data_IF_603947347233
#
_entry.id   IF_603947347233
#
_cell.length_a   1.000
_cell.length_b   1.000
_cell.length_c   1.000
_cell.angle_alpha   90.00
_cell.angle_beta   90.00
_cell.angle_gamma   90.00
#
_symmetry.space_group_name_H-M   'P 1'
#
loop_
_entity.id
_entity.type
_entity.pdbx_description
1 polymer ?
#
# COMPACT_ATOMS: atom_id res chain seq x y z
N UNK A 1 -15.42 -11.87 3.15
CA UNK A 1 -14.51 -10.70 2.28
C UNK A 1 -14.58 -8.85 2.19
N UNK A 2 -15.91 -8.38 2.77
CA UNK A 2 -16.18 -7.32 2.88
C UNK A 2 -16.31 -6.60 4.46
N UNK A 3 -16.19 -7.22 5.42
CA UNK A 3 -16.08 -7.07 6.62
C UNK A 3 -14.45 -6.26 7.14
N UNK A 4 -13.58 -6.94 6.16
CA UNK A 4 -12.14 -5.93 6.54
C UNK A 4 -11.92 -4.89 5.89
N UNK A 5 -12.94 -4.24 4.71
CA UNK A 5 -12.67 -3.05 4.74
C UNK A 5 -13.32 -2.15 4.83
N UNK A 6 -14.44 -2.70 5.79
CA UNK A 6 -15.96 -1.71 7.08
C UNK A 6 -14.40 -1.36 8.25
N UNK A 7 -13.41 -2.09 8.73
CA UNK A 7 -12.94 -1.72 9.65
C UNK A 7 -11.41 -0.99 9.29
N UNK A 8 -11.26 -0.81 7.95
CA UNK A 8 -10.16 -0.12 6.98
C UNK A 8 -10.84 1.79 7.31
N UNK A 9 -10.63 2.49 8.28
CA UNK A 9 -11.06 3.58 8.26
C UNK A 9 -12.30 4.26 10.08
N UNK A 10 -12.25 2.97 10.40
CA UNK A 10 -12.97 3.11 11.99
C UNK A 10 -11.71 3.88 12.60
N UNK A 11 -11.81 4.94 12.74
CA UNK A 11 -10.88 5.50 13.57
C UNK A 11 -10.98 5.26 15.17
N UNK A 12 -9.85 4.24 15.39
CA UNK A 12 -9.96 4.01 17.29
C UNK A 12 -9.20 5.03 17.45
N UNK A 13 -10.61 5.27 18.56
CA UNK A 13 -10.24 6.34 20.06
C UNK A 13 -8.56 5.94 20.77
N UNK A 14 -7.79 5.96 20.53
CA UNK A 14 -6.43 5.77 21.29
C UNK A 14 -6.46 5.95 22.47
N UNK A 15 -6.77 5.11 23.63
CA UNK A 15 -6.51 5.14 25.17
C UNK A 15 -5.46 6.08 26.05
N UNK A 16 -4.08 5.54 25.09
CA UNK A 16 -3.08 5.95 25.86
C UNK A 16 -1.72 6.34 24.66
N UNK A 17 -0.80 7.24 25.28
CA UNK A 17 -0.06 7.30 24.27
C UNK A 17 0.92 6.64 23.88
N UNK A 18 1.34 5.94 24.52
CA UNK A 18 1.66 4.50 23.89
C UNK A 18 1.31 3.66 22.79
N UNK A 19 -0.09 3.29 22.91
CA UNK A 19 -0.83 2.94 22.10
C UNK A 19 -0.44 3.70 20.57
N UNK A 20 -0.66 4.99 20.54
CA UNK A 20 -0.56 5.69 19.69
C UNK A 20 0.83 5.90 18.58
N UNK A 21 1.90 5.89 20.05
CA UNK A 21 3.09 6.01 19.33
C UNK A 21 3.69 4.54 18.05
N UNK A 22 2.34 3.06 18.86
CA UNK A 22 3.19 2.12 18.02
C UNK A 22 1.96 2.37 17.04
N UNK A 23 0.89 2.65 17.19
CA UNK A 23 0.04 2.75 15.96
C UNK A 23 0.73 3.77 14.60
N UNK A 24 1.20 4.60 14.81
CA UNK A 24 2.34 5.52 14.12
C UNK A 24 3.01 5.10 13.73
N UNK A 25 3.85 4.28 14.32
CA UNK A 25 5.30 3.27 13.42
C UNK A 25 4.61 2.25 12.81
N UNK A 26 3.43 1.26 13.18
CA UNK A 26 2.92 0.31 12.56
C UNK A 26 3.00 1.01 10.97
N UNK A 27 2.06 2.38 11.10
CA UNK A 27 1.05 2.83 9.86
C UNK A 27 2.73 3.44 9.38
N UNK A 28 3.65 3.77 9.74
CA UNK A 28 5.19 4.62 9.01
C UNK A 28 5.65 3.28 8.20
N UNK A 29 5.51 1.55 8.87
CA UNK A 29 6.04 0.86 8.06
C UNK A 29 5.34 0.38 6.80
N UNK A 30 4.03 0.31 7.47
CA UNK A 30 3.03 -0.07 5.74
C UNK A 30 3.10 0.72 4.81
N UNK A 31 3.30 2.29 5.44
CA UNK A 31 3.56 3.33 4.07
C UNK A 31 5.20 2.93 3.52
N UNK A 32 5.78 2.75 4.17
CA UNK A 32 7.13 2.33 3.48
C UNK A 32 7.23 1.10 2.52
N UNK A 33 6.37 0.34 2.99
CA UNK A 33 6.10 -0.98 2.34
C UNK A 33 5.13 -0.57 0.72
N UNK A 34 4.41 -0.02 0.89
CA UNK A 34 3.81 0.81 -0.30
C UNK A 34 4.50 0.96 -1.34
N UNK A 35 4.97 2.20 -0.44
CA UNK A 35 6.10 3.11 -1.80
C UNK A 35 7.44 2.12 -2.42
N UNK A 36 7.93 1.44 -1.31
CA UNK A 36 8.87 0.75 -2.17
C UNK A 36 9.28 -0.41 -2.79
N UNK A 37 7.81 -1.19 -2.37
CA UNK A 37 7.59 -1.89 -3.45
C UNK A 37 6.28 -1.61 -4.77
N UNK A 38 4.92 -1.23 -3.80
CA UNK A 38 4.33 -0.58 -4.93
C UNK A 38 4.94 1.09 -5.99
N UNK A 39 5.61 1.68 -5.89
CA UNK A 39 6.24 2.82 -6.92
C UNK A 39 7.29 1.69 -7.53
N UNK A 40 8.03 1.10 -7.28
CA UNK A 40 8.76 0.59 -8.76
C UNK A 40 7.97 -0.62 -9.26
N UNK A 41 7.12 -1.14 -8.67
CA UNK A 41 5.93 -2.07 -9.41
C UNK A 41 4.86 -1.15 -10.44
N UNK A 42 4.59 0.01 -9.51
CA UNK A 42 3.70 0.89 -10.53
C UNK A 42 4.84 1.32 -11.87
N UNK A 43 6.12 1.76 -11.76
CA UNK A 43 6.92 2.25 -12.47
C UNK A 43 7.21 1.25 -13.43
N UNK A 44 7.53 0.15 -13.01
CA UNK A 44 7.82 -0.91 -14.53
C UNK A 44 6.11 -1.47 -14.69
N UNK A 45 5.20 -1.31 -14.49
CA UNK A 45 4.13 -1.51 -15.41
C UNK A 45 3.53 -0.32 -16.06
N UNK A 46 3.64 0.58 -15.39
CA UNK A 46 3.85 1.82 -16.83
C UNK A 46 4.89 2.15 -18.21
N UNK A 47 5.54 1.49 -17.72
CA UNK A 47 7.05 1.66 -18.25
C UNK A 47 7.17 0.13 -19.35
N UNK A 48 6.30 -1.29 -18.76
CA UNK A 48 5.94 -2.43 -19.17
C UNK A 48 4.70 -2.27 -20.13
N UNK A 49 3.65 -1.65 -19.72
CA UNK A 49 2.37 -1.13 -20.51
C UNK A 49 3.02 -0.38 -22.12
N UNK A 50 4.18 -0.23 -22.39
CA UNK A 50 5.00 0.48 -23.62
C UNK A 50 5.57 -0.69 -24.40
N UNK A 51 5.59 -1.85 -23.33
CA UNK A 51 6.17 -2.78 -24.40
C UNK A 51 5.63 -4.11 -24.72
N UNK A 52 4.20 -4.60 -23.51
CA UNK A 52 3.81 -5.81 -23.27
C UNK A 52 2.40 -5.60 -25.13
N UNK A 53 2.83 -4.58 -25.56
CA UNK A 53 2.22 -4.16 -26.88
C UNK A 53 3.08 -4.62 -28.02
N UNK A 54 4.33 -5.09 -28.25
CA UNK A 54 5.38 -5.28 -29.02
C UNK A 54 5.50 -6.96 -28.44
N UNK A 55 4.97 -7.49 -27.80
CA UNK A 55 5.15 -9.21 -27.33
C UNK A 55 4.16 -9.84 -27.75
N UNK A 56 3.39 -9.34 -28.85
CA UNK A 56 1.81 -10.14 -29.08
C UNK A 56 2.12 -9.82 -31.34
N UNK A 57 2.76 -9.64 -31.66
CA UNK A 57 3.43 -9.66 -32.92
C UNK A 57 4.45 -10.11 -33.45
N UNK A 58 4.99 -11.03 -32.89
CA UNK A 58 5.45 -11.88 -33.68
C UNK A 58 4.87 -13.82 -33.31
#
# INVERSE_FOLDING_TARGET
>A
MSALFDTIGHVKSVYTLVDFYQYIKTVEYLICVAFFVGFPMFYKYMMSGKSSTQETAH
#
